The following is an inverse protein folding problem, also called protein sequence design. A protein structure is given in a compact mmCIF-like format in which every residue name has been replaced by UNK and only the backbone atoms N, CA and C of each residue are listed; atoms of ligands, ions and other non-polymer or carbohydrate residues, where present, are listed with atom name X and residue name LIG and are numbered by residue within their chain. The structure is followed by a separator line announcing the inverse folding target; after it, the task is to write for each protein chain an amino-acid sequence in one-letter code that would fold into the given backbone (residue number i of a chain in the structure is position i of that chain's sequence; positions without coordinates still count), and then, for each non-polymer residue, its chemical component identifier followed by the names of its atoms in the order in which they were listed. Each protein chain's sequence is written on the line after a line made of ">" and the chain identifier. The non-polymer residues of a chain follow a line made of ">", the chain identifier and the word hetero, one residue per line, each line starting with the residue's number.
data_IF_356978419032
#
_entry.id   IF_356978419032
#
_cell.length_a   1.000
_cell.length_b   1.000
_cell.length_c   1.000
_cell.angle_alpha   90.00
_cell.angle_beta   90.00
_cell.angle_gamma   90.00
#
_symmetry.space_group_name_H-M   'P 1'
#
loop_
_entity.id
_entity.type
_entity.pdbx_description
1 polymer ?
#
# COMPACT_ATOMS: atom_id res chain seq x y z
N UNK A 1 15.63 55.22 -0.64
CA UNK A 1 15.11 56.87 -0.93
C UNK A 1 14.92 56.64 -2.47
N UNK A 2 13.83 56.51 -2.72
CA UNK A 2 13.20 57.06 -4.00
C UNK A 2 11.52 56.47 -4.05
N UNK A 3 10.61 57.67 -3.89
CA UNK A 3 9.26 57.57 -3.57
C UNK A 3 8.65 58.02 -4.88
N UNK A 4 7.17 56.94 -4.97
CA UNK A 4 6.32 57.34 -5.61
C UNK A 4 5.42 56.21 -5.76
N UNK A 5 4.26 56.08 -5.15
CA UNK A 5 3.11 56.67 -4.97
C UNK A 5 1.67 56.06 -6.24
N UNK A 6 0.65 55.57 -4.94
CA UNK A 6 -0.69 55.55 -5.30
C UNK A 6 -1.75 56.20 -6.55
N UNK A 7 -2.67 56.10 -6.92
CA UNK A 7 -3.49 54.72 -6.17
C UNK A 7 -4.61 54.22 -6.81
N UNK A 8 -5.58 53.49 -6.41
CA UNK A 8 -7.27 53.05 -6.96
C UNK A 8 -7.72 51.83 -6.28
N UNK A 9 -8.36 52.65 -5.28
CA UNK A 9 -9.76 51.95 -4.42
C UNK A 9 -11.15 51.62 -5.10
N UNK A 10 -11.44 50.66 -4.71
CA UNK A 10 -12.70 50.15 -5.17
C UNK A 10 -13.51 49.26 -4.05
N UNK A 11 -14.08 49.71 -3.44
CA UNK A 11 -15.22 49.06 -2.67
C UNK A 11 -16.46 48.42 -3.03
N UNK A 12 -17.63 47.54 -3.04
CA UNK A 12 -18.67 47.08 -2.70
C UNK A 12 -18.57 45.98 -1.80
N UNK A 13 -19.36 46.76 -0.79
CA UNK A 13 -20.00 46.33 -0.05
C UNK A 13 -21.75 45.82 -0.63
N UNK A 14 -22.38 44.78 -0.01
CA UNK A 14 -23.36 44.36 -0.61
C UNK A 14 -24.12 43.67 0.32
N UNK A 15 -25.15 43.95 1.03
CA UNK A 15 -25.53 42.89 2.00
C UNK A 15 -26.68 41.70 1.18
N UNK A 16 -27.18 40.55 1.18
CA UNK A 16 -28.33 40.39 1.47
C UNK A 16 -28.71 39.33 2.65
N UNK A 17 -29.50 39.55 3.92
CA UNK A 17 -29.86 38.88 4.45
C UNK A 17 -31.41 38.17 3.89
N UNK A 18 -31.30 36.94 4.85
CA UNK A 18 -32.41 36.63 5.33
C UNK A 18 -33.60 35.11 4.79
N UNK A 19 -33.11 34.19 6.15
CA UNK A 19 -34.87 33.37 6.21
C UNK A 19 -34.83 32.26 5.15
N UNK A 20 -34.89 31.54 5.84
CA UNK A 20 -36.06 30.07 6.21
C UNK A 20 -35.78 28.98 7.03
N UNK A 21 -35.97 28.78 8.12
CA UNK A 21 -35.84 27.61 8.61
C UNK A 21 -37.55 27.01 8.07
N UNK A 22 -36.70 25.01 8.39
CA UNK A 22 -37.46 24.19 8.49
C UNK A 22 -37.12 22.88 8.38
N UNK A 23 -37.48 22.52 9.56
CA UNK A 23 -37.78 20.28 9.40
C UNK A 23 -36.47 19.89 9.05
N UNK A 24 -36.09 19.59 10.60
CA UNK A 24 -34.97 17.89 10.65
C UNK A 24 -36.44 16.66 10.63
N UNK A 25 -35.73 15.82 9.63
CA UNK A 25 -36.19 14.30 9.45
C UNK A 25 -35.48 13.82 10.14
N UNK A 26 -36.10 13.43 11.72
CA UNK A 26 -35.81 12.24 12.23
C UNK A 26 -35.67 11.16 11.91
N UNK A 27 -34.95 10.51 11.32
CA UNK A 27 -34.57 8.94 11.28
C UNK A 27 -33.96 8.16 11.46
N UNK A 28 -34.83 8.03 12.73
CA UNK A 28 -34.38 6.27 13.84
C UNK A 28 -34.46 5.70 12.70
N UNK A 29 -34.20 5.35 11.48
CA UNK A 29 -34.19 3.67 10.91
C UNK A 29 -32.63 3.07 10.61
N UNK A 30 -32.92 2.29 11.92
CA UNK A 30 -31.96 1.27 11.88
C UNK A 30 -32.35 0.19 10.90
N UNK A 31 -31.11 0.77 9.68
CA UNK A 31 -31.07 -0.42 8.29
C UNK A 31 -30.32 -2.08 8.93
N UNK A 32 -31.73 -2.85 9.37
CA UNK A 32 -30.66 -3.84 8.91
C UNK A 32 -30.54 -4.11 7.87
N UNK A 33 -29.03 -4.26 7.60
CA UNK A 33 -28.12 -4.99 6.35
C UNK A 33 -28.51 -6.02 7.03
N UNK A 34 -29.64 -6.46 5.56
CA UNK A 34 -29.84 -8.21 5.70
C UNK A 34 -28.59 -8.62 5.27
N UNK A 35 -28.11 -9.73 5.96
CA UNK A 35 -26.73 -10.18 4.98
C UNK A 35 -26.96 -10.63 3.85
N UNK A 36 -25.91 -10.04 2.76
CA UNK A 36 -26.24 -10.27 1.33
C UNK A 36 -25.92 -11.97 1.49
N UNK A 37 -27.45 -12.98 1.13
CA UNK A 37 -26.91 -14.12 0.36
C UNK A 37 -25.99 -13.57 -0.54
N UNK A 38 -24.93 -14.06 -0.87
CA UNK A 38 -23.77 -14.30 -2.07
C UNK A 38 -24.82 -15.49 -2.50
N UNK A 39 -24.74 -15.16 -3.63
CA UNK A 39 -25.70 -16.46 -4.98
C UNK A 39 -24.46 -17.53 -5.22
N UNK A 40 -24.82 -18.33 -4.77
CA UNK A 40 -23.85 -19.54 -4.91
C UNK A 40 -24.04 -19.81 -6.66
N UNK A 41 -22.69 -19.25 -7.28
CA UNK A 41 -22.62 -19.24 -8.80
C UNK A 41 -21.66 -18.70 -9.60
N UNK A 42 -20.45 -19.35 -9.02
CA UNK A 42 -19.18 -19.46 -9.73
C UNK A 42 -18.13 -19.72 -8.98
N UNK A 43 -18.02 -21.06 -9.05
CA UNK A 43 -16.48 -21.18 -8.04
C UNK A 43 -15.71 -21.26 -9.28
N UNK A 44 -15.01 -20.51 -9.40
CA UNK A 44 -13.36 -20.23 -10.02
C UNK A 44 -12.75 -20.81 -9.33
N UNK A 45 -12.60 -22.12 -8.71
CA UNK A 45 -11.52 -22.53 -7.56
C UNK A 45 -10.04 -21.88 -8.41
N UNK A 46 -9.70 -21.77 -7.74
CA UNK A 46 -8.01 -21.42 -7.91
C UNK A 46 -7.72 -22.95 -7.79
N UNK A 47 -6.42 -23.21 -8.92
CA UNK A 47 -5.86 -24.31 -9.10
C UNK A 47 -4.70 -24.34 -8.34
N UNK A 48 -4.20 -22.88 -7.75
CA UNK A 48 -2.98 -23.12 -6.96
C UNK A 48 -2.91 -23.69 -5.58
N UNK A 49 -3.76 -24.19 -4.51
CA UNK A 49 -4.23 -24.97 -4.04
C UNK A 49 -3.33 -26.33 -4.37
N UNK A 50 -4.14 -27.03 -5.55
CA UNK A 50 -3.79 -28.21 -6.37
C UNK A 50 -2.18 -28.29 -6.50
N UNK A 51 -1.90 -27.06 -6.68
CA UNK A 51 -0.65 -27.09 -7.70
C UNK A 51 0.35 -26.78 -7.04
N UNK A 52 0.34 -25.85 -5.64
CA UNK A 52 1.07 -25.43 -4.94
C UNK A 52 1.29 -25.84 -3.34
N UNK A 53 0.30 -26.23 -3.16
CA UNK A 53 -0.29 -26.42 -1.77
C UNK A 53 -0.77 -25.47 -0.72
N UNK A 54 -0.94 -26.10 0.25
CA UNK A 54 -0.85 -24.50 1.74
C UNK A 54 0.12 -24.56 1.92
N UNK A 55 0.53 -23.49 1.93
CA UNK A 55 2.06 -23.37 2.52
C UNK A 55 2.28 -23.01 3.90
N UNK A 56 2.00 -23.32 5.10
CA UNK A 56 2.48 -22.15 6.35
C UNK A 56 3.58 -22.03 6.21
N UNK A 57 3.91 -20.64 5.83
CA UNK A 57 5.40 -20.03 6.32
C UNK A 57 5.92 -19.75 7.35
N UNK A 58 4.77 -19.52 8.30
CA UNK A 58 5.19 -19.50 9.42
C UNK A 58 6.71 -20.77 10.31
N UNK A 59 6.12 -21.82 9.85
CA UNK A 59 6.86 -22.84 10.24
C UNK A 59 8.34 -22.94 9.76
N UNK A 60 9.05 -21.88 9.37
CA UNK A 60 10.26 -21.76 8.54
C UNK A 60 10.94 -20.54 9.60
N UNK A 61 9.94 -19.57 10.26
CA UNK A 61 10.34 -18.67 11.26
C UNK A 61 10.98 -19.44 12.18
N UNK A 62 11.97 -18.78 12.87
CA UNK A 62 12.65 -18.67 14.70
C UNK A 62 11.16 -19.04 14.99
N UNK A 63 11.07 -19.36 16.26
CA UNK A 63 10.18 -19.57 17.14
C UNK A 63 9.35 -18.58 17.53
N UNK A 64 10.21 -17.74 18.10
CA UNK A 64 10.34 -16.59 19.17
C UNK A 64 9.63 -15.26 18.03
N UNK A 65 10.03 -15.02 17.01
CA UNK A 65 9.32 -14.54 15.33
C UNK A 65 8.24 -14.89 15.17
N UNK A 66 7.83 -16.03 15.27
CA UNK A 66 6.49 -16.56 14.54
C UNK A 66 5.59 -16.43 15.72
N UNK A 67 5.88 -16.72 16.59
CA UNK A 67 4.95 -16.08 17.95
C UNK A 67 4.47 -14.44 18.22
N UNK A 68 5.48 -13.47 17.99
CA UNK A 68 5.78 -12.29 18.12
C UNK A 68 5.34 -11.60 17.06
N UNK A 69 5.70 -11.72 15.78
CA UNK A 69 6.08 -10.71 14.68
C UNK A 69 4.97 -11.26 13.52
N UNK A 70 4.57 -12.42 13.59
CA UNK A 70 4.24 -13.60 12.10
C UNK A 70 2.80 -13.73 12.89
N UNK A 71 2.00 -12.82 11.61
CA UNK A 71 0.35 -14.16 11.33
C UNK A 71 0.25 -14.31 10.25
N UNK A 72 -0.87 -14.61 9.95
CA UNK A 72 -1.66 -15.54 8.37
C UNK A 72 -2.68 -14.63 8.86
N UNK A 73 -3.70 -14.38 7.46
CA UNK A 73 -4.63 -13.52 7.36
C UNK A 73 -5.63 -14.66 7.26
N UNK A 74 -7.22 -14.56 8.17
CA UNK A 74 -7.99 -15.19 8.39
C UNK A 74 -9.34 -14.81 7.98
N UNK A 75 -10.04 -14.43 7.13
CA UNK A 75 -11.13 -13.72 6.67
C UNK A 75 -12.09 -14.11 7.91
N UNK A 76 -11.97 -15.94 7.82
CA UNK A 76 -13.32 -16.48 9.03
C UNK A 76 -12.93 -16.46 9.97
N UNK A 77 -11.86 -16.27 10.81
CA UNK A 77 -12.02 -16.07 12.15
C UNK A 77 -11.58 -14.35 12.00
N UNK A 78 -11.85 -13.36 11.66
CA UNK A 78 -12.16 -11.84 11.57
C UNK A 78 -10.57 -11.88 11.94
N UNK A 79 -9.80 -12.44 11.39
CA UNK A 79 -8.20 -12.17 11.16
C UNK A 79 -8.00 -12.23 12.87
N UNK A 80 -8.63 -12.87 13.80
CA UNK A 80 -7.79 -12.52 15.09
C UNK A 80 -6.32 -13.00 15.31
N UNK A 81 -5.15 -13.89 14.74
CA UNK A 81 -4.23 -13.61 14.98
C UNK A 81 -3.20 -12.71 14.70
N UNK A 82 -3.66 -11.97 13.40
CA UNK A 82 -3.04 -10.87 13.16
C UNK A 82 -3.44 -9.34 13.92
N UNK A 83 -4.65 -9.36 14.42
CA UNK A 83 -5.29 -9.06 15.89
C UNK A 83 -4.26 -8.43 16.61
N UNK A 84 -4.06 -9.96 17.17
CA UNK A 84 -3.77 -10.49 18.66
C UNK A 84 -1.78 -9.71 18.05
N UNK A 85 -1.18 -10.24 17.02
CA UNK A 85 -0.13 -9.93 16.97
C UNK A 85 0.50 -8.42 17.06
N UNK A 86 -0.38 -7.74 16.13
CA UNK A 86 -0.15 -6.73 15.63
C UNK A 86 -0.65 -5.40 16.88
N UNK A 87 -1.95 -5.93 17.74
CA UNK A 87 -2.60 -5.15 18.49
C UNK A 87 -1.68 -5.49 20.09
N UNK A 88 -1.08 -6.09 20.47
CA UNK A 88 -0.07 -6.41 21.37
C UNK A 88 1.06 -5.63 20.98
N UNK A 89 1.80 -5.61 20.05
CA UNK A 89 2.67 -4.60 19.87
C UNK A 89 2.41 -3.05 20.43
N UNK A 90 4.09 -2.35 19.82
CA UNK A 90 3.85 -1.41 20.70
C UNK A 90 2.59 -0.46 19.32
N UNK A 91 2.38 -1.18 17.70
CA UNK A 91 2.04 -0.70 16.71
C UNK A 91 0.85 -0.38 17.26
N UNK A 92 -0.23 -0.59 17.92
CA UNK A 92 -1.60 0.22 17.89
C UNK A 92 -1.63 1.45 18.36
N UNK A 93 -0.35 1.86 18.94
CA UNK A 93 -0.06 3.28 19.95
C UNK A 93 -0.22 4.28 18.63
N UNK A 94 0.38 3.91 17.51
CA UNK A 94 0.82 5.08 16.64
C UNK A 94 -0.01 5.43 15.65
N UNK A 95 -0.14 6.91 15.58
CA UNK A 95 -0.79 7.82 15.54
C UNK A 95 -0.76 8.00 13.68
N UNK A 96 0.91 7.06 12.89
CA UNK A 96 0.62 7.63 11.80
C UNK A 96 1.36 6.56 10.70
N UNK A 97 0.11 6.01 9.79
CA UNK A 97 -0.13 4.81 9.49
C UNK A 97 0.53 5.06 7.85
N UNK A 98 1.68 4.27 6.75
CA UNK A 98 1.94 5.12 6.14
C UNK A 98 2.05 3.69 5.05
N UNK A 99 0.84 3.72 4.07
CA UNK A 99 1.11 2.51 3.08
C UNK A 99 1.94 2.64 1.90
N UNK A 100 2.84 1.67 1.42
CA UNK A 100 3.38 1.46 0.15
C UNK A 100 3.20 -0.03 -0.35
N UNK A 101 2.70 0.67 -1.68
CA UNK A 101 2.84 -0.65 -2.63
C UNK A 101 2.24 -0.66 -3.61
N UNK A 102 1.72 -1.47 -4.69
CA UNK A 102 0.70 -1.23 -5.86
C UNK A 102 -1.00 -1.10 -5.85
N UNK A 103 -1.26 -0.93 -6.52
CA UNK A 103 -2.81 -0.79 -6.95
C UNK A 103 -3.99 -1.71 -5.73
N UNK A 104 -3.12 -3.00 -5.34
CA UNK A 104 -4.08 -3.86 -4.78
C UNK A 104 -3.79 -3.14 -2.54
N UNK A 105 -2.41 -2.68 -2.78
CA UNK A 105 -2.72 -2.00 -1.36
C UNK A 105 -3.47 -0.84 -1.19
N UNK A 106 -3.47 0.02 -2.62
CA UNK A 106 -4.06 1.09 -2.89
C UNK A 106 -5.55 1.22 -2.85
N UNK A 107 -6.41 -0.23 -2.99
CA UNK A 107 -7.69 -1.07 -3.36
C UNK A 107 -8.04 -1.07 -1.85
N UNK A 108 -6.77 -1.22 -0.63
CA UNK A 108 -7.14 -1.88 0.56
C UNK A 108 -7.05 -0.63 1.38
N UNK A 109 -6.84 0.08 1.42
CA UNK A 109 -6.12 2.03 1.81
C UNK A 109 -7.31 2.76 0.94
N UNK A 110 -8.03 2.58 0.36
CA UNK A 110 -9.32 3.15 0.31
C UNK A 110 -10.70 2.72 0.72
N UNK A 111 -10.62 1.24 0.65
CA UNK A 111 -11.44 0.49 1.55
C UNK A 111 -11.51 0.90 2.89
N UNK A 112 -10.61 0.60 3.44
CA UNK A 112 -10.27 1.68 4.96
C UNK A 112 -10.63 3.14 5.03
N UNK A 113 -9.99 3.54 4.12
CA UNK A 113 -10.31 5.21 4.20
C UNK A 113 -11.55 5.66 3.89
N UNK A 114 -12.65 4.54 3.31
CA UNK A 114 -13.76 5.44 3.07
C UNK A 114 -15.20 4.32 3.91
N UNK A 115 -14.69 3.59 4.68
CA UNK A 115 -15.46 2.59 5.54
C UNK A 115 -14.92 2.11 6.73
N UNK A 116 -14.05 2.21 6.60
CA UNK A 116 -13.34 1.68 8.80
C UNK A 116 -12.90 2.88 8.88
N UNK A 117 -12.08 3.73 8.89
CA UNK A 117 -11.43 4.64 9.60
C UNK A 117 -12.20 5.50 10.28
N UNK A 118 -11.61 5.36 11.98
CA UNK A 118 -12.78 5.40 12.89
C UNK A 118 -13.36 6.40 13.08
N UNK A 119 -12.35 7.73 12.57
CA UNK A 119 -11.64 9.01 13.19
C UNK A 119 -12.80 10.15 12.02
N UNK A 120 -12.74 11.55 12.82
CA UNK A 120 -13.74 12.26 11.70
C UNK A 120 -12.02 12.50 11.27
N UNK A 121 -12.73 12.68 9.90
CA UNK A 121 -11.76 13.73 8.62
C UNK A 121 -11.40 15.37 8.42
N UNK A 122 -10.61 15.52 9.27
CA UNK A 122 -9.87 17.41 9.09
C UNK A 122 -9.13 17.72 7.96
N UNK A 123 -8.25 16.53 7.87
CA UNK A 123 -7.01 16.94 6.91
C UNK A 123 -7.37 15.75 5.75
N UNK A 124 -7.35 16.17 4.99
CA UNK A 124 -6.83 15.40 3.46
C UNK A 124 -6.32 16.26 2.36
N UNK A 125 -4.87 15.55 1.64
CA UNK A 125 -3.76 15.81 1.15
C UNK A 125 -4.29 14.88 0.14
N UNK A 126 -3.65 15.21 -1.10
CA UNK A 126 -3.30 14.36 -2.57
C UNK A 126 -4.97 14.17 -3.11
N UNK A 127 -4.48 12.88 -3.71
CA UNK A 127 -6.11 12.24 -4.34
C UNK A 127 -5.98 10.74 -4.69
N UNK A 128 -6.62 10.10 -4.22
CA UNK A 128 -7.13 8.63 -4.21
C UNK A 128 -7.13 7.98 -5.54
N UNK A 129 -7.87 8.99 -6.36
CA UNK A 129 -8.22 8.47 -7.78
C UNK A 129 -8.05 9.18 -8.72
N UNK A 130 -6.70 9.47 -9.18
CA UNK A 130 -6.13 10.36 -10.05
C UNK A 130 -6.25 9.67 -11.37
N UNK A 131 -6.39 10.50 -13.08
CA UNK A 131 -5.48 10.11 -14.24
C UNK A 131 -4.33 10.56 -13.92
N UNK A 132 -3.56 11.20 -13.71
CA UNK A 132 -2.26 12.07 -13.43
C UNK A 132 -1.44 11.02 -12.83
N UNK A 133 -0.75 10.19 -13.30
CA UNK A 133 0.67 9.10 -12.70
C UNK A 133 1.49 9.98 -12.07
N UNK A 134 1.58 11.39 -12.34
CA UNK A 134 2.79 12.66 -12.57
C UNK A 134 2.69 13.21 -11.23
N UNK A 135 1.98 12.24 -10.14
CA UNK A 135 1.21 13.24 -8.65
C UNK A 135 2.55 12.88 -7.73
N UNK A 136 2.84 11.65 -7.52
CA UNK A 136 3.92 11.85 -6.43
C UNK A 136 4.73 12.28 -6.42
N UNK A 137 5.98 12.70 -7.17
CA UNK A 137 6.92 13.67 -7.20
C UNK A 137 6.36 15.24 -6.71
N UNK A 138 5.16 15.53 -7.11
CA UNK A 138 4.64 16.73 -6.81
C UNK A 138 3.81 16.95 -5.02
N UNK A 139 3.28 15.51 -4.62
CA UNK A 139 2.89 15.43 -3.64
C UNK A 139 3.66 15.24 -2.45
N UNK A 140 5.14 14.49 -2.70
CA UNK A 140 6.34 14.61 -2.11
C UNK A 140 6.76 16.39 -1.54
N UNK A 141 6.43 17.82 -2.61
CA UNK A 141 6.70 18.80 -2.96
C UNK A 141 8.29 18.87 -2.34
N UNK A 142 9.55 17.81 -3.05
CA UNK A 142 10.58 17.54 -3.26
C UNK A 142 11.00 18.18 -4.88
N UNK A 143 12.38 19.06 -4.89
CA UNK A 143 12.81 19.20 -5.96
C UNK A 143 13.25 17.55 -6.23
N UNK A 144 12.74 17.38 -7.59
CA UNK A 144 13.09 16.18 -8.67
C UNK A 144 14.30 16.36 -9.20
N UNK A 145 15.46 15.31 -9.93
CA UNK A 145 16.86 15.38 -10.29
C UNK A 145 16.51 16.35 -11.58
N UNK A 146 17.49 17.08 -11.76
CA UNK A 146 17.71 17.72 -13.29
C UNK A 146 17.71 16.68 -14.18
N UNK A 147 17.75 15.35 -13.77
CA UNK A 147 17.89 14.55 -15.01
C UNK A 147 17.77 13.06 -14.39
N UNK A 148 16.44 12.47 -15.08
CA UNK A 148 15.90 11.23 -14.98
C UNK A 148 16.78 9.83 -15.20
N UNK A 149 17.76 9.40 -14.40
CA UNK A 149 18.35 7.82 -14.49
C UNK A 149 17.25 6.74 -14.88
N UNK A 150 17.35 6.43 -16.69
CA UNK A 150 16.48 4.74 -16.54
C UNK A 150 17.21 3.89 -15.21
N UNK A 151 16.04 3.08 -15.16
CA UNK A 151 15.89 1.49 -14.62
C UNK A 151 16.94 0.68 -15.07
N UNK A 152 17.73 0.28 -13.96
CA UNK A 152 18.76 -1.02 -14.50
C UNK A 152 18.06 -2.12 -14.56
N UNK A 153 17.86 -3.00 -15.67
CA UNK A 153 17.16 -4.10 -15.33
C UNK A 153 18.36 -5.35 -14.73
N UNK A 154 19.50 -4.85 -14.66
CA UNK A 154 20.06 -6.16 -14.09
C UNK A 154 20.58 -5.84 -12.14
N UNK A 155 19.42 -4.76 -12.05
CA UNK A 155 19.18 -4.17 -10.32
C UNK A 155 18.36 -4.83 -10.54
N UNK A 156 17.55 -5.40 -11.05
CA UNK A 156 15.53 -5.67 -11.08
C UNK A 156 15.10 -3.82 -10.58
N UNK A 157 15.29 -3.05 -10.97
CA UNK A 157 14.82 -1.71 -11.02
C UNK A 157 13.23 -1.75 -11.90
N UNK A 158 12.67 -1.17 -11.17
CA UNK A 158 11.42 -0.57 -11.94
C UNK A 158 11.35 0.92 -12.44
N UNK A 159 10.84 1.61 -13.24
CA UNK A 159 9.36 1.23 -13.81
C UNK A 159 9.44 0.70 -14.90
N UNK A 160 8.99 -0.44 -14.93
CA UNK A 160 8.68 -1.26 -16.56
C UNK A 160 8.02 -0.36 -17.59
N UNK A 161 6.74 0.12 -17.31
CA UNK A 161 5.72 0.60 -18.42
C UNK A 161 5.52 2.63 -18.55
N UNK A 162 4.59 2.81 -18.00
CA UNK A 162 4.49 4.00 -18.42
C UNK A 162 5.84 5.11 -17.43
N UNK A 163 5.76 4.56 -16.05
CA UNK A 163 6.70 5.56 -15.52
C UNK A 163 8.08 5.73 -16.20
N UNK A 164 8.69 4.41 -17.10
CA UNK A 164 9.77 4.06 -18.03
C UNK A 164 9.93 5.08 -19.17
N UNK A 165 8.78 5.42 -19.52
CA UNK A 165 8.68 6.02 -20.96
C UNK A 165 8.17 7.77 -20.74
N UNK A 166 7.91 7.70 -19.58
CA UNK A 166 7.52 8.87 -19.05
C UNK A 166 8.22 9.39 -17.43
N UNK A 167 8.95 10.15 -17.27
CA UNK A 167 10.33 10.27 -16.57
C UNK A 167 9.58 10.96 -15.27
N UNK A 168 9.58 10.64 -14.49
CA UNK A 168 9.12 11.27 -13.25
C UNK A 168 7.48 10.93 -13.01
N UNK A 169 6.98 10.31 -13.64
CA UNK A 169 5.69 9.34 -13.29
C UNK A 169 5.54 7.86 -12.89
N UNK A 170 4.36 7.38 -12.69
CA UNK A 170 4.04 6.17 -12.08
C UNK A 170 3.79 5.37 -13.09
N UNK A 171 4.01 3.80 -13.29
CA UNK A 171 3.36 2.84 -14.01
C UNK A 171 1.78 2.74 -13.61
N UNK A 172 1.37 2.74 -12.22
CA UNK A 172 0.20 2.32 -11.44
C UNK A 172 -1.04 3.94 -12.19
N UNK A 173 -2.18 3.33 -13.09
CA UNK A 173 -3.13 4.02 -13.38
C UNK A 173 -4.08 4.04 -12.14
N UNK A 174 -4.99 5.33 -12.35
CA UNK A 174 -6.02 5.00 -11.82
C UNK A 174 -6.39 5.35 -9.86
N UNK A 175 -4.85 5.86 -9.67
CA UNK A 175 -4.31 5.87 -7.96
C UNK A 175 -3.45 6.85 -7.84
N UNK A 176 -3.23 7.50 -6.99
CA UNK A 176 -2.27 8.96 -6.76
C UNK A 176 -1.97 8.63 -5.34
N UNK A 177 -1.05 9.33 -4.36
CA UNK A 177 0.01 9.76 -3.29
C UNK A 177 -2.07 10.40 -2.77
N UNK A 178 -2.38 9.63 -1.15
CA UNK A 178 -3.07 10.67 -0.63
C UNK A 178 -2.71 10.18 1.07
N UNK A 179 -3.63 11.27 1.82
CA UNK A 179 -3.61 11.06 2.96
C UNK A 179 -4.81 11.46 3.42
N UNK A 180 -5.20 11.28 4.80
CA UNK A 180 -6.68 11.37 5.38
C UNK A 180 -5.72 11.58 7.13
N UNK A 181 -6.65 12.33 7.97
CA UNK A 181 -6.21 12.52 9.32
C UNK A 181 -7.12 13.60 10.12
N UNK A 182 -6.97 13.37 11.15
CA UNK A 182 -7.57 13.80 11.90
C UNK A 182 -6.86 15.24 13.05
N UNK A 183 -5.63 15.24 12.16
CA UNK A 183 -4.53 16.44 13.05
C UNK A 183 -4.02 15.32 13.98
N UNK A 184 -3.96 14.36 14.34
CA UNK A 184 -3.31 13.65 15.77
C UNK A 184 -3.15 12.03 15.07
N UNK A 185 -3.93 11.96 14.36
CA UNK A 185 -3.75 10.62 13.71
C UNK A 185 -3.85 10.65 12.06
N UNK A 186 -3.25 9.89 11.06
CA UNK A 186 -2.97 10.09 9.36
C UNK A 186 -2.85 8.54 8.65
N UNK A 187 -3.68 8.44 7.98
CA UNK A 187 -3.50 7.30 6.96
C UNK A 187 -3.11 7.81 6.01
N UNK A 188 -2.04 7.53 5.10
CA UNK A 188 -1.05 7.89 3.78
C UNK A 188 -1.28 6.61 3.02
N UNK A 189 -1.42 6.44 1.73
CA UNK A 189 -0.81 5.65 0.84
C UNK A 189 0.30 6.66 -0.04
N UNK A 190 0.76 6.11 -0.25
CA UNK A 190 2.58 6.38 -1.34
C UNK A 190 2.87 5.33 -2.55
N UNK A 191 2.40 5.56 -3.60
CA UNK A 191 2.18 5.01 -4.79
C UNK A 191 4.43 4.47 -4.98
N UNK A 192 4.53 3.15 -4.28
CA UNK A 192 5.95 2.62 -4.73
C UNK A 192 5.06 1.02 -4.95
N UNK A 193 5.59 0.98 -6.39
CA UNK A 193 5.23 -0.57 -6.52
C UNK A 193 6.44 -2.04 -6.69
N UNK A 194 7.58 -0.79 -6.87
CA UNK A 194 8.88 -1.94 -6.88
C UNK A 194 9.45 -1.71 -6.41
N UNK A 195 10.11 -3.16 -5.53
CA UNK A 195 11.47 -2.82 -4.25
C UNK A 195 12.33 -2.30 -4.21
N UNK A 196 12.66 -2.21 -5.48
CA UNK A 196 13.83 -0.88 -5.90
C UNK A 196 13.05 0.00 -7.51
N UNK A 197 13.03 1.50 -6.87
CA UNK A 197 11.77 2.13 -8.16
C UNK A 197 12.72 3.36 -8.67
N UNK A 198 12.88 3.32 -9.82
CA UNK A 198 13.66 4.98 -10.39
C UNK A 198 12.70 6.08 -10.71
N UNK A 199 11.03 5.79 -10.54
CA UNK A 199 10.23 6.52 -11.12
C UNK A 199 10.39 8.13 -10.63
N UNK A 200 10.39 8.10 -9.07
CA UNK A 200 11.02 9.47 -8.31
C UNK A 200 12.45 9.34 -8.12
N UNK A 201 13.08 10.53 -8.62
CA UNK A 201 14.49 10.62 -8.54
C UNK A 201 14.67 12.45 -7.77
N UNK A 202 15.05 12.78 -7.20
CA UNK A 202 15.38 14.13 -6.06
C UNK A 202 17.34 14.16 -6.58
N UNK A 203 16.75 15.63 -6.44
CA UNK A 203 18.61 16.01 -6.68
C UNK A 203 19.96 15.33 -5.59
N UNK A 204 18.66 14.76 -4.41
CA UNK A 204 20.00 14.15 -3.26
C UNK A 204 19.57 12.52 -3.44
N UNK A 205 18.29 11.58 -4.21
CA UNK A 205 18.40 10.63 -3.91
C UNK A 205 18.13 10.26 -5.28
N UNK A 206 18.41 8.49 -5.71
CA UNK A 206 18.47 8.11 -7.55
C UNK A 206 17.34 7.04 -7.34
N UNK A 207 16.27 6.60 -6.01
CA UNK A 207 15.10 5.99 -6.11
C UNK A 207 13.84 6.41 -5.05
N UNK A 208 12.86 6.41 -5.42
CA UNK A 208 11.28 6.35 -5.19
C UNK A 208 10.88 6.44 -3.81
N UNK A 209 12.35 4.76 -3.38
CA UNK A 209 12.17 4.43 -2.16
C UNK A 209 12.94 5.71 -1.13
N UNK A 210 13.88 5.91 -1.58
CA UNK A 210 14.84 7.20 -1.11
C UNK A 210 14.26 8.25 -0.68
N UNK A 211 13.47 9.00 -1.96
CA UNK A 211 12.75 9.79 -1.90
C UNK A 211 11.52 9.87 -1.09
N UNK A 212 11.24 9.00 -0.86
CA UNK A 212 9.93 9.14 0.08
C UNK A 212 10.49 8.91 1.48
N UNK A 213 11.73 8.06 1.67
CA UNK A 213 12.40 8.16 3.52
C UNK A 213 12.58 9.67 3.11
N UNK A 214 13.09 10.79 2.60
CA UNK A 214 13.54 11.61 2.42
C UNK A 214 12.22 12.67 2.90
N UNK A 215 11.01 12.51 2.08
CA UNK A 215 9.85 13.19 2.37
C UNK A 215 9.33 12.78 3.82
N UNK A 216 9.46 11.78 4.47
CA UNK A 216 9.25 11.16 5.72
C UNK A 216 9.92 11.87 7.13
N UNK A 217 11.20 12.23 6.75
CA UNK A 217 12.24 12.71 7.45
C UNK A 217 12.30 13.04 8.78
N UNK A 218 11.25 14.34 8.33
CA UNK A 218 11.32 15.36 9.19
C UNK A 218 10.12 15.39 10.43
N UNK A 219 9.71 13.82 10.34
CA UNK A 219 8.67 13.54 11.48
C UNK A 219 9.26 12.69 12.55
N UNK A 220 8.76 12.54 13.84
CA UNK A 220 9.25 11.73 14.84
C UNK A 220 8.76 10.34 14.52
N UNK A 221 10.44 9.47 13.85
CA UNK A 221 10.02 8.09 13.60
C UNK A 221 8.89 7.14 14.44
N UNK A 222 9.82 7.36 15.75
CA UNK A 222 8.81 6.81 16.93
C UNK A 222 6.77 6.56 16.89
N UNK A 223 6.08 7.35 16.51
CA UNK A 223 5.42 7.66 15.90
C UNK A 223 4.73 7.15 14.53
N UNK A 224 5.00 6.26 14.06
CA UNK A 224 5.04 6.03 12.82
C UNK A 224 4.94 4.65 12.54
N UNK A 225 4.66 4.11 11.14
CA UNK A 225 4.60 3.02 11.34
C UNK A 225 4.17 2.73 9.48
N UNK A 226 5.51 2.08 8.79
CA UNK A 226 5.32 1.82 7.52
C UNK A 226 4.61 0.43 6.92
N UNK A 227 3.67 0.55 6.54
CA UNK A 227 2.94 -0.92 6.32
C UNK A 227 3.70 -1.24 4.64
N UNK A 228 4.29 -2.21 3.94
CA UNK A 228 5.11 -2.57 3.20
C UNK A 228 4.77 -3.54 1.89
N UNK A 229 4.46 -3.71 0.56
CA UNK A 229 3.85 -4.53 -0.16
C UNK A 229 5.24 -4.34 -1.45
N UNK A 230 5.65 -5.09 -2.09
CA UNK A 230 6.07 -5.28 -3.32
C UNK A 230 6.60 -6.66 -4.26
N UNK A 231 6.56 -6.86 -5.20
CA UNK A 231 7.38 -7.99 -5.96
C UNK A 231 6.73 -8.41 -6.73
N UNK A 232 4.81 -8.23 -7.03
CA UNK A 232 4.03 -8.48 -7.85
C UNK A 232 5.09 -8.29 -9.65
N UNK A 233 4.81 -6.56 -8.99
CA UNK A 233 5.50 -6.09 -10.56
C UNK A 233 7.08 -5.91 -10.70
N UNK A 234 7.60 -6.37 -9.64
CA UNK A 234 9.31 -6.32 -9.79
C UNK A 234 9.53 -8.01 -10.68
N UNK A 235 8.51 -8.92 -11.08
CA UNK A 235 8.05 -9.80 -11.65
C UNK A 235 8.52 -9.81 -13.11
N UNK A 236 7.64 -8.42 -13.21
CA UNK A 236 7.91 -7.89 -14.59
C UNK A 236 9.27 -7.52 -15.42
N UNK A 237 9.95 -6.75 -14.33
CA UNK A 237 11.20 -6.83 -14.79
C UNK A 237 12.47 -7.95 -14.99
N UNK A 238 11.86 -8.89 -14.57
CA UNK A 238 12.44 -10.25 -14.34
C UNK A 238 12.24 -10.49 -16.27
N UNK A 239 13.90 -10.48 -17.10
CA UNK A 239 14.06 -11.04 -18.45
C UNK A 239 14.16 -12.38 -18.55
N UNK A 240 14.56 -13.24 -17.40
CA UNK A 240 14.93 -14.51 -17.32
C UNK A 240 14.50 -14.85 -15.62
N UNK A 241 14.43 -16.42 -15.47
CA UNK A 241 14.16 -17.11 -14.27
C UNK A 241 15.64 -17.10 -13.88
N UNK A 242 16.74 -16.98 -14.46
CA UNK A 242 17.57 -17.12 -14.65
C UNK A 242 18.14 -15.74 -13.54
N UNK A 243 17.70 -14.59 -13.50
CA UNK A 243 18.11 -13.64 -12.81
C UNK A 243 18.39 -14.12 -11.51
N UNK A 244 19.43 -13.15 -10.77
CA UNK A 244 19.39 -14.13 -9.37
C UNK A 244 18.61 -13.31 -8.03
N UNK A 245 17.58 -14.46 -7.95
CA UNK A 245 16.66 -14.16 -6.88
C UNK A 245 16.81 -13.24 -6.07
N UNK A 246 18.34 -13.44 -5.63
CA UNK A 246 18.45 -12.87 -4.48
C UNK A 246 18.89 -11.22 -4.35
N UNK A 247 19.00 -10.77 -5.62
CA UNK A 247 18.91 -9.19 -5.88
C UNK A 247 17.10 -8.73 -6.00
N UNK A 248 16.45 -9.62 -5.99
CA UNK A 248 14.79 -9.11 -5.39
C UNK A 248 15.19 -9.04 -3.99
N UNK A 249 15.50 -9.87 -2.77
CA UNK A 249 15.60 -10.05 -1.36
C UNK A 249 16.26 -9.31 -1.02
N UNK A 250 17.65 -8.43 -1.57
CA UNK A 250 18.34 -7.39 -1.18
C UNK A 250 17.75 -5.99 -1.68
N UNK A 251 17.19 -5.82 -2.81
CA UNK A 251 16.11 -4.43 -2.77
C UNK A 251 15.44 -4.25 -2.09
N UNK A 252 14.42 -5.97 -1.12
CA UNK A 252 13.65 -5.20 -0.62
C UNK A 252 14.18 -5.17 1.04
N UNK A 253 15.53 -5.73 1.64
CA UNK A 253 16.22 -5.31 2.23
C UNK A 253 16.74 -4.12 2.45
N UNK A 254 17.28 -3.26 1.82
CA UNK A 254 17.67 -1.77 1.33
C UNK A 254 16.13 -0.83 1.17
N UNK A 255 15.60 -1.63 0.86
CA UNK A 255 14.22 -0.47 0.94
C UNK A 255 13.68 -0.60 2.08
N UNK A 256 13.48 -1.83 3.23
CA UNK A 256 13.30 -1.74 4.58
C UNK A 256 13.82 -0.88 5.59
N UNK A 257 15.43 -1.04 4.98
CA UNK A 257 16.09 -0.12 5.99
C UNK A 257 16.08 1.72 5.81
N UNK A 258 16.03 1.77 4.61
CA UNK A 258 15.32 3.16 4.17
C UNK A 258 14.26 3.58 5.34
N UNK A 259 12.98 2.70 5.44
CA UNK A 259 11.85 2.84 5.97
C UNK A 259 11.58 2.70 7.09
N UNK A 260 12.87 2.17 7.81
CA UNK A 260 13.42 1.88 9.52
C UNK A 260 13.91 2.57 9.66
N UNK A 261 14.31 3.92 9.13
CA UNK A 261 15.15 5.26 9.43
C UNK A 261 14.12 5.95 10.12
N UNK A 262 13.04 5.90 9.15
CA UNK A 262 12.16 7.16 9.52
C UNK A 262 10.41 6.46 10.20
N UNK A 263 10.08 5.35 9.76
CA UNK A 263 8.78 4.86 10.50
C UNK A 263 8.78 4.32 11.88
N UNK A 264 10.26 3.79 12.40
CA UNK A 264 10.67 2.80 13.34
C UNK A 264 9.82 1.82 13.56
N UNK A 265 8.52 1.43 12.99
CA UNK A 265 8.40 -0.18 13.26
C UNK A 265 7.49 -0.51 11.52
N UNK A 266 8.21 -1.31 11.34
CA UNK A 266 7.55 -1.74 9.46
C UNK A 266 6.79 -3.21 9.87
N UNK A 267 5.42 -3.21 8.57
CA UNK A 267 4.64 -4.27 8.44
C UNK A 267 4.92 -5.01 6.94
N UNK A 268 5.69 -5.92 6.64
CA UNK A 268 5.69 -6.55 5.13
C UNK A 268 4.45 -7.04 5.56
N UNK A 269 3.48 -7.09 4.28
CA UNK A 269 2.33 -7.88 3.65
C UNK A 269 2.98 -8.65 2.10
N UNK A 270 2.63 -9.92 2.81
CA UNK A 270 3.29 -11.13 1.32
C UNK A 270 2.75 -10.86 0.51
N UNK A 271 3.92 -11.45 -0.80
CA UNK A 271 3.04 -10.98 -2.09
C UNK A 271 1.65 -12.41 -2.10
N UNK A 272 0.64 -11.43 -3.32
CA UNK A 272 -0.58 -12.16 -2.82
C UNK A 272 -0.43 -13.58 -4.08
N UNK A 273 -1.58 -14.56 -4.27
CA UNK A 273 -1.48 -15.38 -5.59
C UNK A 273 -1.97 -14.46 -7.00
N UNK A 274 -1.73 -15.17 -7.83
CA UNK A 274 -1.89 -14.71 -9.30
C UNK A 274 -2.32 -15.55 -10.00
N UNK A 275 -3.70 -15.38 -10.88
CA UNK A 275 -4.39 -16.23 -11.40
C UNK A 275 -4.01 -17.04 -12.39
N UNK A 276 -2.52 -16.32 -12.77
CA UNK A 276 -1.36 -17.14 -14.10
C UNK A 276 -2.08 -16.80 -15.65
N UNK A 277 -3.27 -16.47 -15.65
CA UNK A 277 -4.15 -16.16 -17.10
C UNK A 277 -3.19 -14.99 -18.16
N UNK A 278 -3.16 -15.66 -19.29
CA UNK A 278 -2.38 -15.12 -20.40
C UNK A 278 -0.84 -14.57 -20.09
N UNK A 279 -0.35 -16.01 -19.88
CA UNK A 279 1.16 -16.17 -19.69
C UNK A 279 2.10 -14.94 -20.20
N UNK A 280 2.04 -14.68 -21.50
CA UNK A 280 2.80 -14.12 -22.43
C UNK A 280 2.97 -12.50 -22.43
N UNK A 281 1.14 -12.41 -21.68
CA UNK A 281 1.16 -10.52 -21.16
C UNK A 281 1.27 -10.57 -19.67
N UNK A 282 1.26 -11.40 -18.82
CA UNK A 282 0.98 -11.31 -17.89
C UNK A 282 2.21 -12.13 -17.13
N UNK A 283 2.90 -11.40 -16.72
CA UNK A 283 4.77 -12.18 -16.30
C UNK A 283 4.83 -12.76 -15.20
N UNK A 284 3.63 -12.61 -14.19
CA UNK A 284 3.37 -12.68 -12.39
C UNK A 284 3.57 -14.30 -12.58
N UNK A 285 3.85 -14.91 -11.92
CA UNK A 285 3.76 -15.79 -11.08
C UNK A 285 3.84 -16.54 -9.60
N UNK A 286 2.68 -17.77 -9.62
CA UNK A 286 2.68 -18.24 -7.83
C UNK A 286 3.77 -18.53 -7.95
N UNK A 287 4.86 -19.22 -8.46
CA UNK A 287 6.13 -19.96 -8.33
C UNK A 287 7.19 -19.20 -7.74
N UNK A 288 7.20 -17.78 -8.53
CA UNK A 288 8.22 -16.61 -8.08
C UNK A 288 7.58 -16.15 -6.51
N UNK A 289 6.47 -15.47 -6.44
CA UNK A 289 5.86 -15.05 -5.53
C UNK A 289 5.87 -16.15 -4.11
N UNK A 290 5.66 -17.55 -4.05
CA UNK A 290 6.12 -18.00 -3.25
C UNK A 290 7.21 -18.49 -2.83
N UNK A 291 8.40 -18.27 -3.64
CA UNK A 291 9.61 -18.63 -3.29
C UNK A 291 10.18 -16.89 -2.69
N UNK A 292 9.64 -16.29 -3.37
CA UNK A 292 10.03 -14.79 -2.75
C UNK A 292 9.28 -14.09 -1.17
N UNK A 293 8.01 -14.73 -1.08
CA UNK A 293 7.68 -14.50 0.34
C UNK A 293 8.45 -15.45 1.11
N UNK A 294 8.73 -16.57 0.66
CA UNK A 294 9.88 -17.53 1.47
C UNK A 294 11.30 -16.68 2.12
N UNK A 295 12.04 -16.09 1.08
CA UNK A 295 13.23 -16.02 1.13
C UNK A 295 12.83 -14.24 2.07
N UNK A 296 11.99 -13.08 1.65
CA UNK A 296 11.78 -12.02 2.32
C UNK A 296 11.58 -12.19 3.65
N UNK A 297 10.60 -13.46 4.23
CA UNK A 297 10.38 -13.44 5.15
C UNK A 297 10.94 -14.00 6.23
N UNK A 298 12.32 -15.27 6.01
CA UNK A 298 13.41 -15.15 6.13
C UNK A 298 14.57 -14.15 6.68
N UNK A 299 14.37 -13.02 5.76
CA UNK A 299 15.58 -12.30 5.08
C UNK A 299 14.92 -11.07 6.69
N UNK A 300 13.69 -10.62 6.33
CA UNK A 300 13.41 -10.06 7.75
C UNK A 300 13.08 -10.35 9.71
N UNK A 301 13.07 -11.25 9.35
CA UNK A 301 13.13 -12.37 10.73
C UNK A 301 14.29 -11.99 11.12
N UNK A 302 15.01 -12.37 10.17
CA UNK A 302 16.69 -11.99 11.00
C UNK A 302 17.43 -10.41 10.71
N UNK A 303 16.74 -9.96 9.97
CA UNK A 303 17.37 -8.41 10.08
C UNK A 303 16.45 -7.46 10.78
N UNK A 304 15.74 -7.52 10.58
CA UNK A 304 14.48 -6.61 12.02
C UNK A 304 13.66 -7.44 12.70
N UNK A 305 14.36 -8.47 14.01
CA UNK A 305 13.73 -8.93 14.99
C UNK A 305 12.83 -8.42 15.74
N UNK A 306 13.16 -7.04 15.63
CA UNK A 306 12.12 -6.33 17.17
C UNK A 306 11.78 -5.37 16.26
N UNK A 307 11.50 -4.75 14.92
CA UNK A 307 10.89 -3.51 14.68
C UNK A 307 10.33 -4.05 13.31
N UNK A 308 10.30 -5.56 12.92
CA UNK A 308 9.00 -5.76 11.75
C UNK A 308 7.91 -6.68 12.32
N UNK A 309 7.21 -6.70 11.82
CA UNK A 309 6.19 -7.94 11.59
C UNK A 309 5.54 -8.38 10.16
N UNK A 310 5.57 -9.81 10.11
CA UNK A 310 4.84 -10.38 8.79
C UNK A 310 3.82 -10.60 8.85
N UNK A 311 2.68 -9.88 7.75
CA UNK A 311 1.03 -10.40 7.66
C UNK A 311 1.66 -11.24 6.53
N UNK A 312 1.45 -12.44 6.40
CA UNK A 312 1.04 -13.89 5.30
C UNK A 312 -0.10 -13.43 4.93
N UNK A 313 -0.34 -14.00 3.73
CA UNK A 313 -1.74 -13.50 2.87
C UNK A 313 -1.87 -14.08 1.80
N UNK A 314 -0.80 -15.62 1.90
CA UNK A 314 -1.12 -16.03 0.46
C UNK A 314 -2.34 -16.99 1.09
N UNK A 315 -2.48 -17.52 1.56
CA UNK A 315 -3.92 -18.90 1.90
C UNK A 315 -5.28 -18.13 1.41
N UNK A 316 -5.12 -17.01 2.13
CA UNK A 316 -6.51 -15.90 1.76
C UNK A 316 -6.47 -15.24 0.25
N UNK A 317 -5.30 -15.35 0.26
CA UNK A 317 -5.36 -14.81 -1.05
C UNK A 317 -5.70 -16.07 -2.57
N UNK A 318 -5.09 -17.07 -2.21
CA UNK A 318 -5.74 -17.90 -2.32
C UNK A 318 -7.18 -18.55 -2.98
N UNK A 319 -7.97 -18.16 -1.66
CA UNK A 319 -9.50 -18.64 -1.44
C UNK A 319 -9.93 -17.23 -1.85
N UNK A 320 -9.31 -16.17 -2.07
CA UNK A 320 -10.25 -15.23 -2.35
C UNK A 320 -10.60 -15.38 -4.58
N UNK A 321 -12.02 -14.68 -4.49
CA UNK A 321 -12.20 -14.73 -6.01
C UNK A 321 -11.06 -13.33 -6.73
N UNK A 322 -11.03 -14.07 -7.67
CA UNK A 322 -10.48 -12.50 -8.96
C UNK A 322 -11.64 -11.68 -9.45
N UNK A 323 -11.47 -10.46 -9.68
CA UNK A 323 -12.12 -9.34 -10.04
C UNK A 323 -12.46 -9.81 -11.53
N UNK A 324 -13.79 -9.34 -12.17
CA UNK A 324 -14.16 -9.39 -13.31
C UNK A 324 -14.35 -11.24 -13.63
N UNK A 325 -14.74 -11.71 -13.21
CA UNK A 325 -14.88 -13.68 -13.20
C UNK A 325 -13.28 -13.94 -13.99
N UNK A 326 -12.46 -13.24 -13.48
CA UNK A 326 -10.82 -13.99 -13.88
C UNK A 326 -10.62 -13.49 -15.16
N UNK A 327 -10.90 -12.12 -15.28
CA UNK A 327 -10.55 -11.31 -16.45
C UNK A 327 -8.89 -10.38 -16.12
N UNK A 328 -8.97 -10.29 -14.47
CA UNK A 328 -7.80 -9.98 -14.17
C UNK A 328 -7.08 -10.89 -13.37
N UNK A 329 -5.42 -10.65 -13.20
CA UNK A 329 -4.28 -11.51 -12.92
C UNK A 329 -4.32 -11.23 -11.85
N UNK A 330 -3.76 -10.01 -11.09
CA UNK A 330 -3.68 -9.06 -10.08
C UNK A 330 -4.59 -8.76 -8.94
N UNK A 331 -6.14 -8.76 -9.38
CA UNK A 331 -7.15 -8.16 -8.46
C UNK A 331 -8.25 -8.67 -8.08
N UNK A 332 -8.58 -8.74 -6.78
CA UNK A 332 -9.63 -9.86 -6.90
C UNK A 332 -10.89 -8.69 -6.30
N UNK A 333 -11.92 -9.22 -5.85
CA UNK A 333 -13.09 -8.77 -5.61
C UNK A 333 -12.92 -7.93 -4.20
N UNK A 334 -13.93 -7.39 -3.45
CA UNK A 334 -14.14 -6.23 -2.56
C UNK A 334 -13.78 -6.90 -1.77
N UNK A 335 -14.62 -8.32 -0.92
CA UNK A 335 -14.76 -8.75 0.01
C UNK A 335 -13.21 -9.08 0.49
N UNK A 336 -12.28 -9.47 -0.36
CA UNK A 336 -10.49 -9.68 0.40
C UNK A 336 -10.16 -8.29 0.88
N UNK A 337 -10.03 -7.17 0.56
CA UNK A 337 -9.71 -5.99 0.63
C UNK A 337 -10.63 -5.60 2.15
N UNK A 338 -11.68 -6.17 2.12
CA UNK A 338 -12.91 -5.32 3.04
C UNK A 338 -12.26 -6.40 4.29
N UNK A 339 -12.02 -7.67 4.16
CA UNK A 339 -11.45 -8.46 5.58
C UNK A 339 -10.26 -7.76 5.79
N UNK A 340 -9.10 -7.22 4.83
CA UNK A 340 -7.91 -6.81 5.21
C UNK A 340 -8.22 -5.32 5.54
N UNK A 341 -8.65 -4.29 5.33
CA UNK A 341 -8.98 -3.59 5.78
C UNK A 341 -9.57 -3.06 7.41
N UNK A 342 -11.03 -4.31 7.42
CA UNK A 342 -11.25 -4.28 8.55
C UNK A 342 -9.94 -5.24 9.67
N UNK A 343 -9.01 -5.94 9.30
CA UNK A 343 -7.43 -5.80 10.25
C UNK A 343 -7.34 -4.56 10.90
N UNK A 344 -6.86 -3.59 9.91
CA UNK A 344 -6.14 -2.05 9.93
C UNK A 344 -6.80 -1.07 10.72
N UNK A 345 -8.39 -0.85 10.21
CA UNK A 345 -9.08 -0.61 11.12
C UNK A 345 -9.10 -0.60 12.89
N UNK A 346 -8.58 -1.66 12.96
CA UNK A 346 -8.87 -1.91 14.45
C UNK A 346 -7.30 -2.27 14.95
N UNK A 347 -6.27 -1.12 14.44
CA UNK A 347 -4.87 -1.03 14.84
C UNK A 347 -4.78 0.26 14.65
N UNK A 348 -5.61 1.51 13.71
CA UNK A 348 -5.43 2.85 13.72
C UNK A 348 -6.19 3.66 14.57
#
# INVERSE_FOLDING_TARGET
>A
LMLSSAPGSGNHLRRLSRFLSSTQPDVSGKVLVAPLEVSNGITVSSDAPKKYGVKKFGSMLPEFYRQNNYCEIDSKDHNMQCRQVLGQSALKSKPHWHFFGDSQMATMVKVLSEHDYPYKVTIKRGNARTDDRCELGKYFNIKRSDVWIQPDEKRLQGPERYGKDNPFCSDMKGWGPYMIGDGKRSLEFLNVEFAQDVEIQTATTSTTQEAAALYLKNDSKEDHVCVVNAGLHDQAVLKSPDTPQDQFVNNVKSYLKLLESVCGNLVWVGITEVQEVQPTRNLQRNAISLKWNKQVYSMIASTFPSSSFIIDVWDESVAAPFKGNGKQNIHYESPYYESFATLFASLV
#
